data_IF_204257543384
#
_entry.id   IF_204257543384
#
_cell.length_a   1.000
_cell.length_b   1.000
_cell.length_c   1.000
_cell.angle_alpha   90.00
_cell.angle_beta   90.00
_cell.angle_gamma   90.00
#
_symmetry.space_group_name_H-M   'P 1'
#
loop_
_entity.id
_entity.type
_entity.pdbx_description
1 polymer ?
#
# COMPACT_ATOMS: atom_id res chain seq x y z
N UNK A 1 -16.72 -16.64 -21.44
CA UNK A 1 -16.18 -16.64 -20.54
C UNK A 1 -17.15 -15.61 -19.45
N UNK A 2 -17.76 -15.66 -18.48
CA UNK A 2 -18.62 -15.05 -17.49
C UNK A 2 -17.83 -14.45 -16.48
N UNK A 3 -18.39 -13.54 -15.90
CA UNK A 3 -18.12 -12.15 -14.78
C UNK A 3 -19.37 -12.79 -13.97
N UNK A 4 -19.02 -13.67 -12.57
CA UNK A 4 -19.96 -14.14 -11.54
C UNK A 4 -19.93 -13.60 -9.95
N UNK A 5 -19.52 -12.35 -10.30
CA UNK A 5 -18.93 -11.26 -8.80
C UNK A 5 -19.45 -10.02 -8.84
N UNK A 6 -19.95 -9.25 -7.77
CA UNK A 6 -20.89 -8.69 -7.48
C UNK A 6 -20.29 -6.82 -7.97
N UNK A 7 -19.37 -6.73 -8.59
CA UNK A 7 -19.26 -5.69 -9.72
C UNK A 7 -20.11 -5.67 -10.81
N UNK A 8 -20.67 -4.71 -11.47
CA UNK A 8 -21.87 -4.09 -12.18
C UNK A 8 -20.76 -4.47 -13.79
N UNK A 9 -21.53 -5.34 -14.52
CA UNK A 9 -20.60 -5.37 -15.95
C UNK A 9 -20.51 -3.97 -16.71
N UNK A 10 -21.71 -2.60 -16.36
CA UNK A 10 -21.14 -1.69 -16.56
C UNK A 10 -19.63 -0.79 -16.29
N UNK A 11 -19.27 -1.46 -14.88
CA UNK A 11 -18.03 -1.05 -13.88
C UNK A 11 -17.02 -1.49 -14.57
N UNK A 12 -17.38 -2.53 -16.01
CA UNK A 12 -15.65 -3.03 -16.24
C UNK A 12 -15.68 -2.20 -17.45
N UNK A 13 -14.27 -2.31 -17.74
CA UNK A 13 -14.01 -1.68 -19.34
C UNK A 13 -12.83 -2.09 -19.70
N UNK A 14 -12.67 -1.79 -21.17
CA UNK A 14 -11.36 -1.43 -21.38
C UNK A 14 -10.43 -3.25 -21.48
N UNK A 15 -11.62 -4.00 -21.14
CA UNK A 15 -10.89 -5.72 -21.41
C UNK A 15 -9.82 -5.98 -22.64
N UNK A 16 -9.08 -6.69 -22.05
CA UNK A 16 -8.03 -6.68 -23.34
C UNK A 16 -7.50 -8.96 -22.59
N UNK A 17 -7.89 -9.66 -23.63
CA UNK A 17 -6.90 -10.82 -23.14
C UNK A 17 -5.58 -10.60 -24.02
N UNK A 18 -4.23 -10.92 -23.67
CA UNK A 18 -3.22 -11.05 -24.14
C UNK A 18 -2.96 -12.34 -23.75
N UNK A 19 -1.56 -12.57 -24.78
CA UNK A 19 -0.65 -13.79 -25.35
C UNK A 19 0.73 -13.43 -25.65
N UNK A 20 1.51 -13.84 -25.47
CA UNK A 20 2.78 -13.16 -26.15
C UNK A 20 2.44 -11.97 -26.18
N UNK A 21 2.56 -11.47 -27.51
CA UNK A 21 2.22 -10.24 -28.02
C UNK A 21 1.29 -10.12 -28.55
N UNK A 22 0.23 -11.22 -28.69
CA UNK A 22 -0.87 -11.26 -29.15
C UNK A 22 -1.89 -9.89 -28.00
N UNK A 23 -2.54 -9.35 -28.29
CA UNK A 23 -3.87 -8.41 -27.95
C UNK A 23 -5.24 -8.56 -28.74
N UNK A 24 -5.93 -8.62 -28.07
CA UNK A 24 -7.71 -8.90 -28.48
C UNK A 24 -8.51 -8.19 -27.78
N UNK A 25 -9.39 -7.33 -27.88
CA UNK A 25 -9.67 -6.43 -26.96
C UNK A 25 -11.17 -7.77 -26.81
N UNK A 26 -11.76 -7.19 -25.78
CA UNK A 26 -12.56 -7.66 -25.09
C UNK A 26 -14.35 -6.99 -24.54
N UNK A 27 -15.42 -8.06 -25.15
CA UNK A 27 -16.39 -7.01 -24.71
C UNK A 27 -17.00 -7.67 -23.99
N UNK A 28 -18.17 -6.90 -22.93
CA UNK A 28 -18.87 -7.71 -21.67
C UNK A 28 -20.31 -7.37 -22.16
N UNK A 29 -21.51 -8.26 -21.50
CA UNK A 29 -22.80 -7.75 -21.77
C UNK A 29 -23.27 -7.51 -20.51
N UNK A 30 -24.37 -7.15 -20.72
CA UNK A 30 -25.47 -6.66 -18.89
C UNK A 30 -25.46 -8.02 -18.63
N UNK A 31 -25.42 -9.30 -18.85
CA UNK A 31 -25.79 -10.73 -18.06
C UNK A 31 -24.35 -11.11 -17.29
N UNK A 32 -23.43 -10.30 -17.65
CA UNK A 32 -22.02 -10.36 -17.39
C UNK A 32 -21.22 -11.46 -18.26
N UNK A 33 -21.65 -11.80 -19.43
CA UNK A 33 -20.63 -12.56 -20.54
C UNK A 33 -19.73 -11.89 -20.79
N UNK A 34 -18.34 -12.23 -20.76
CA UNK A 34 -17.07 -11.73 -21.72
C UNK A 34 -16.96 -12.53 -22.76
N UNK A 35 -16.85 -11.86 -23.61
CA UNK A 35 -16.49 -12.12 -25.08
C UNK A 35 -14.99 -11.53 -25.47
N UNK A 36 -14.41 -12.62 -26.42
CA UNK A 36 -12.84 -12.04 -26.65
C UNK A 36 -13.26 -12.75 -27.65
N UNK A 37 -13.33 -11.55 -28.99
CA UNK A 37 -12.88 -12.20 -30.48
C UNK A 37 -11.69 -11.96 -30.74
N UNK A 38 -10.93 -13.67 -30.94
CA UNK A 38 -9.61 -13.90 -31.33
C UNK A 38 -9.19 -13.44 -33.46
N UNK A 39 -10.39 -13.47 -33.82
CA UNK A 39 -9.91 -12.80 -35.61
C UNK A 39 -9.73 -14.22 -35.99
N UNK A 40 -8.39 -14.33 -36.49
CA UNK A 40 -7.96 -15.52 -36.99
C UNK A 40 -7.47 -16.75 -36.31
N UNK A 41 -7.88 -16.11 -34.59
CA UNK A 41 -7.38 -17.28 -33.62
C UNK A 41 -6.11 -16.73 -32.85
N UNK A 42 -5.61 -17.97 -32.33
CA UNK A 42 -3.83 -18.40 -31.96
C UNK A 42 -3.80 -19.70 -31.90
N UNK A 43 -3.16 -20.10 -32.61
CA UNK A 43 -2.38 -21.51 -32.76
C UNK A 43 -1.15 -22.12 -31.38
N UNK A 44 -1.70 -23.03 -31.43
CA UNK A 44 -1.20 -23.93 -29.98
C UNK A 44 -0.63 -24.99 -30.57
N UNK A 45 1.07 -25.18 -31.19
CA UNK A 45 1.37 -26.27 -31.45
C UNK A 45 1.44 -27.76 -30.94
N UNK A 46 1.29 -28.47 -31.43
CA UNK A 46 1.20 -29.98 -30.66
C UNK A 46 2.07 -30.08 -29.65
N UNK A 47 1.82 -30.46 -28.09
CA UNK A 47 2.64 -31.00 -27.30
C UNK A 47 2.59 -29.37 -26.50
N UNK A 48 2.74 -28.60 -27.13
CA UNK A 48 2.89 -26.85 -26.72
C UNK A 48 1.76 -26.21 -25.67
N UNK A 49 1.86 -25.55 -24.65
CA UNK A 49 0.68 -24.91 -24.18
C UNK A 49 1.03 -23.12 -24.72
N UNK A 50 0.14 -22.65 -23.93
CA UNK A 50 -0.26 -20.75 -23.80
C UNK A 50 -0.84 -20.49 -22.84
N UNK A 51 -0.68 -19.34 -22.25
CA UNK A 51 -0.76 -18.72 -21.26
C UNK A 51 -1.64 -17.27 -21.68
N UNK A 52 -2.91 -17.32 -21.11
CA UNK A 52 -3.93 -16.21 -21.30
C UNK A 52 -3.62 -15.11 -20.49
N UNK A 53 -3.72 -13.87 -20.41
CA UNK A 53 -3.86 -12.75 -19.39
C UNK A 53 -5.56 -12.01 -19.43
N UNK A 54 -6.14 -11.65 -18.67
CA UNK A 54 -7.34 -10.47 -18.45
C UNK A 54 -7.12 -9.64 -18.27
N UNK A 55 -6.84 -8.65 -18.82
CA UNK A 55 -6.54 -7.10 -18.01
C UNK A 55 -7.97 -6.54 -18.66
N UNK A 56 -8.66 -5.50 -17.40
CA UNK A 56 -9.70 -4.73 -17.60
C UNK A 56 -8.97 -3.23 -17.01
N UNK A 57 -10.28 -2.50 -17.14
CA UNK A 57 -10.18 -1.12 -16.01
C UNK A 57 -11.53 -1.42 -15.02
N UNK A 58 -11.32 -1.22 -13.63
CA UNK A 58 -12.55 -1.47 -12.71
C UNK A 58 -12.87 -0.15 -12.28
N UNK A 59 -13.93 0.00 -11.96
CA UNK A 59 -14.65 0.95 -11.47
C UNK A 59 -15.73 0.67 -10.11
N UNK A 60 -16.15 -0.13 -9.99
CA UNK A 60 -16.61 -1.10 -8.86
C UNK A 60 -16.52 -0.16 -7.70
N UNK A 61 -17.14 -0.70 -6.78
CA UNK A 61 -16.94 -0.13 -5.13
C UNK A 61 -16.02 -1.37 -3.97
N UNK A 62 -15.99 -0.86 -3.11
CA UNK A 62 -15.29 -1.32 -1.94
C UNK A 62 -15.72 -2.69 -1.98
N UNK A 63 -15.12 -3.49 -1.91
CA UNK A 63 -15.73 -4.94 -1.41
C UNK A 63 -16.71 -5.79 -2.51
N UNK A 64 -16.69 -5.05 -3.37
CA UNK A 64 -17.44 -5.65 -4.52
C UNK A 64 -16.31 -6.91 -5.08
N UNK A 65 -16.71 -7.54 -5.78
CA UNK A 65 -15.95 -8.73 -5.98
C UNK A 65 -16.26 -9.39 -7.83
N UNK A 66 -14.81 -9.27 -8.32
CA UNK A 66 -15.06 -10.10 -9.47
C UNK A 66 -14.54 -11.41 -9.64
N UNK A 67 -15.29 -12.52 -10.14
CA UNK A 67 -15.31 -14.09 -10.40
C UNK A 67 -15.29 -14.13 -11.74
N UNK A 68 -13.83 -14.49 -12.53
CA UNK A 68 -13.94 -15.25 -13.87
C UNK A 68 -13.66 -16.99 -14.00
N UNK A 69 -14.94 -17.12 -14.42
CA UNK A 69 -14.78 -18.04 -15.45
C UNK A 69 -15.45 -18.53 -16.13
N UNK A 70 -15.19 -19.95 -17.04
CA UNK A 70 -16.13 -20.70 -17.89
C UNK A 70 -17.11 -20.95 -17.41
N UNK A 71 -18.36 -20.84 -17.96
CA UNK A 71 -19.52 -21.68 -17.49
C UNK A 71 -19.54 -23.18 -18.19
N UNK A 72 -19.44 -23.40 -19.30
CA UNK A 72 -18.90 -24.21 -20.52
C UNK A 72 -17.90 -24.80 -21.03
N UNK A 73 -17.35 -25.71 -21.20
CA UNK A 73 -16.68 -25.93 -22.26
C UNK A 73 -16.33 -25.40 -23.15
N UNK A 74 -18.13 -25.39 -23.98
CA UNK A 74 -18.33 -24.76 -24.91
C UNK A 74 -17.63 -23.15 -25.37
N UNK A 75 -17.71 -22.72 -24.40
CA UNK A 75 -17.46 -20.96 -24.29
C UNK A 75 -15.65 -20.73 -24.90
N UNK A 76 -15.00 -22.07 -25.19
CA UNK A 76 -14.02 -22.30 -25.71
C UNK A 76 -14.22 -22.92 -27.08
N UNK A 77 -13.67 -22.06 -28.49
CA UNK A 77 -14.00 -22.25 -29.54
C UNK A 77 -12.49 -22.33 -29.86
N UNK A 78 -11.93 -24.25 -30.13
CA UNK A 78 -10.53 -24.78 -30.83
C UNK A 78 -11.03 -25.20 -31.89
N UNK A 79 -10.10 -25.27 -32.79
CA UNK A 79 -10.44 -25.81 -34.30
C UNK A 79 -9.32 -26.61 -34.33
N UNK A 80 -9.04 -27.83 -34.74
CA UNK A 80 -7.97 -29.17 -35.31
C UNK A 80 -7.20 -28.73 -36.49
N UNK A 81 -6.04 -27.88 -36.48
CA UNK A 81 -5.53 -27.87 -37.96
C UNK A 81 -5.59 -28.99 -39.35
N UNK A 82 -5.20 -30.24 -38.92
CA UNK A 82 -5.19 -31.21 -39.78
C UNK A 82 -6.53 -31.47 -40.74
N UNK A 83 -7.71 -30.96 -40.18
CA UNK A 83 -8.97 -31.09 -40.82
C UNK A 83 -9.75 -30.30 -40.94
N UNK A 84 -9.62 -29.28 -39.53
CA UNK A 84 -10.40 -28.05 -39.53
C UNK A 84 -12.25 -28.35 -38.61
N UNK A 85 -12.13 -29.20 -37.98
CA UNK A 85 -13.23 -29.80 -37.66
C UNK A 85 -13.22 -29.08 -35.92
N UNK A 86 -13.98 -28.73 -35.37
CA UNK A 86 -13.83 -28.11 -33.97
C UNK A 86 -13.73 -29.46 -32.74
N UNK A 87 -12.64 -28.80 -31.95
CA UNK A 87 -11.69 -29.77 -30.80
C UNK A 87 -12.82 -29.43 -29.61
N UNK A 88 -13.28 -30.34 -28.59
CA UNK A 88 -13.60 -30.26 -27.57
C UNK A 88 -13.06 -30.12 -26.56
N UNK A 89 -13.18 -28.98 -25.81
CA UNK A 89 -12.16 -28.59 -24.96
C UNK A 89 -12.81 -29.37 -23.81
N UNK A 90 -11.33 -30.07 -22.81
CA UNK A 90 -11.55 -30.35 -21.25
C UNK A 90 -11.18 -29.10 -20.74
N UNK A 91 -12.01 -28.75 -19.85
CA UNK A 91 -11.58 -27.95 -18.59
C UNK A 91 -11.33 -28.45 -17.39
N UNK A 92 -10.87 -28.12 -16.80
CA UNK A 92 -10.62 -29.07 -15.62
C UNK A 92 -10.26 -28.32 -14.09
N UNK A 93 -10.42 -26.71 -14.57
CA UNK A 93 -10.29 -25.69 -13.26
C UNK A 93 -10.65 -24.31 -13.80
N UNK A 94 -11.27 -23.79 -12.91
CA UNK A 94 -12.11 -22.71 -13.53
C UNK A 94 -13.05 -22.30 -14.51
N UNK A 95 -14.11 -23.61 -14.05
CA UNK A 95 -15.30 -24.09 -14.86
C UNK A 95 -16.34 -23.82 -13.96
N UNK A 96 -16.57 -23.28 -12.67
CA UNK A 96 -17.74 -23.31 -11.81
C UNK A 96 -17.33 -21.61 -10.81
N UNK A 97 -18.01 -21.29 -10.41
CA UNK A 97 -17.86 -20.04 -9.42
C UNK A 97 -17.26 -19.98 -7.90
N UNK A 98 -16.99 -21.05 -7.47
CA UNK A 98 -16.31 -22.00 -6.93
C UNK A 98 -15.00 -22.01 -7.34
N UNK A 99 -14.41 -22.40 -8.22
CA UNK A 99 -13.04 -22.44 -8.84
C UNK A 99 -12.56 -21.32 -9.80
N UNK A 100 -13.36 -20.08 -10.20
CA UNK A 100 -12.93 -19.14 -9.91
C UNK A 100 -11.78 -18.00 -9.87
N UNK A 101 -11.72 -17.67 -10.90
CA UNK A 101 -10.43 -16.77 -10.46
C UNK A 101 -11.05 -15.23 -9.59
N UNK A 102 -10.72 -15.08 -8.53
CA UNK A 102 -11.52 -14.23 -7.45
C UNK A 102 -10.70 -12.68 -7.05
N UNK A 103 -11.14 -11.75 -7.61
CA UNK A 103 -10.80 -10.77 -6.94
C UNK A 103 -11.59 -9.57 -6.23
N UNK A 104 -11.51 -9.16 -4.98
CA UNK A 104 -11.83 -8.44 -4.25
C UNK A 104 -11.66 -6.79 -4.21
N UNK A 105 -12.34 -6.01 -4.62
CA UNK A 105 -11.84 -4.68 -5.04
C UNK A 105 -11.90 -3.88 -3.36
N UNK A 106 -10.32 -3.42 -3.71
CA UNK A 106 -10.01 -2.68 -2.21
C UNK A 106 -10.09 -1.13 -2.55
N UNK A 107 -11.02 -0.33 -1.68
CA UNK A 107 -11.25 1.26 -2.27
C UNK A 107 -11.84 1.59 -0.75
N UNK A 108 -10.70 2.73 -0.57
CA UNK A 108 -11.04 3.15 0.78
C UNK A 108 -11.26 4.55 0.51
N UNK A 109 -11.95 5.37 1.39
CA UNK A 109 -12.15 6.46 1.74
C UNK A 109 -10.99 7.29 1.85
N UNK A 110 -9.99 7.35 2.38
CA UNK A 110 -8.59 7.37 2.65
C UNK A 110 -7.69 6.83 1.89
N UNK A 111 -7.15 7.30 1.10
CA UNK A 111 -5.51 6.91 0.43
C UNK A 111 -4.62 7.22 0.78
N UNK A 112 -3.93 6.18 1.54
CA UNK A 112 -2.67 6.63 2.22
C UNK A 112 -1.31 6.12 0.61
N UNK A 113 -0.52 6.86 0.32
CA UNK A 113 0.72 6.13 -0.50
C UNK A 113 1.52 7.32 -0.50
N UNK A 114 3.08 6.08 -0.12
CA UNK A 114 4.45 6.22 0.17
C UNK A 114 4.98 7.15 -1.74
N UNK A 115 5.17 7.77 -1.45
CA UNK A 115 6.30 8.49 -2.19
C UNK A 115 7.79 8.86 -2.73
N UNK A 116 8.03 8.58 -1.26
CA UNK A 116 10.26 8.37 -0.84
C UNK A 116 10.03 8.58 0.52
N UNK A 117 11.40 9.18 1.03
CA UNK A 117 12.53 9.25 -0.28
C UNK A 117 12.59 7.81 -0.59
N UNK A 118 13.62 7.71 -1.81
CA UNK A 118 14.13 6.50 -1.87
C UNK A 118 15.31 6.31 -0.69
N UNK A 119 15.76 5.01 -0.42
CA UNK A 119 16.60 4.56 0.41
C UNK A 119 18.20 5.18 0.12
N UNK A 120 18.94 5.80 0.85
CA UNK A 120 20.22 6.29 1.28
C UNK A 120 21.29 6.21 2.20
N UNK A 121 21.89 7.14 2.04
CA UNK A 121 23.18 7.07 3.28
C UNK A 121 22.33 8.62 3.99
N UNK A 122 22.51 8.50 5.45
CA UNK A 122 22.73 10.02 6.14
C UNK A 122 23.50 10.26 6.99
N UNK A 123 24.09 11.29 6.87
CA UNK A 123 25.23 11.53 7.87
C UNK A 123 24.43 11.38 9.57
N UNK A 124 25.41 11.00 10.31
CA UNK A 124 25.07 10.84 12.09
C UNK A 124 24.87 12.06 12.94
N UNK A 125 25.28 13.57 11.77
CA UNK A 125 24.94 14.89 12.56
C UNK A 125 24.70 15.19 11.02
N UNK A 126 23.56 15.56 11.21
CA UNK A 126 22.72 16.02 9.72
C UNK A 126 20.96 16.58 10.25
N UNK A 127 20.60 17.88 9.92
CA UNK A 127 19.74 18.62 10.21
C UNK A 127 18.84 18.01 8.69
N UNK A 128 17.91 18.52 9.27
CA UNK A 128 16.63 18.38 8.42
C UNK A 128 16.19 16.69 7.12
N UNK A 129 16.67 15.83 7.75
CA UNK A 129 16.60 14.82 6.44
C UNK A 129 15.15 14.35 6.70
N UNK A 130 14.75 14.38 5.40
CA UNK A 130 13.96 13.43 5.08
C UNK A 130 13.90 11.97 5.30
N UNK A 131 12.87 11.65 5.74
CA UNK A 131 12.59 10.45 6.55
C UNK A 131 11.41 9.54 5.82
N UNK A 132 10.31 10.25 5.48
CA UNK A 132 9.26 9.66 4.52
C UNK A 132 8.41 10.34 3.96
N UNK A 133 8.46 10.61 2.80
CA UNK A 133 7.05 11.22 2.24
C UNK A 133 6.09 10.32 1.64
N UNK A 134 4.62 10.96 2.15
CA UNK A 134 3.43 9.90 1.85
C UNK A 134 2.75 10.99 1.08
N UNK A 135 1.56 10.86 0.63
CA UNK A 135 0.03 11.43 0.37
C UNK A 135 -0.97 10.84 0.60
N UNK A 136 -1.99 11.38 0.99
CA UNK A 136 -3.44 11.65 1.57
C UNK A 136 -4.25 11.52 0.66
N UNK A 137 -4.90 11.20 0.39
CA UNK A 137 -6.68 11.60 -0.70
C UNK A 137 -7.59 10.86 0.04
N UNK A 138 -7.97 11.70 0.07
CA UNK A 138 -10.12 11.37 0.81
C UNK A 138 -10.95 11.59 -0.18
N UNK A 139 -11.43 10.22 -0.64
CA UNK A 139 -13.04 10.21 -0.86
C UNK A 139 -14.10 11.05 -0.78
N UNK A 140 -14.29 11.78 0.67
CA UNK A 140 -14.93 12.46 1.02
C UNK A 140 -14.32 13.39 2.40
N UNK A 141 -14.96 14.26 3.00
CA UNK A 141 -14.46 14.60 3.93
C UNK A 141 -13.95 14.34 5.46
N UNK A 142 -12.70 13.74 5.78
CA UNK A 142 -12.78 13.56 7.26
C UNK A 142 -11.44 14.63 7.77
N UNK A 143 -11.72 14.01 8.87
CA UNK A 143 -10.80 14.44 9.80
C UNK A 143 -10.05 14.10 10.15
N UNK A 144 -8.74 13.68 10.22
CA UNK A 144 -7.75 12.95 10.83
C UNK A 144 -7.67 13.46 12.32
N UNK A 145 -7.11 12.93 13.69
CA UNK A 145 -6.88 13.44 14.77
C UNK A 145 -6.34 12.94 15.68
N UNK A 146 -5.64 11.60 14.95
CA UNK A 146 -4.38 11.06 15.80
C UNK A 146 -3.40 10.42 14.74
N UNK A 147 -2.17 10.78 14.96
CA UNK A 147 -1.28 10.22 13.77
C UNK A 147 -0.19 9.88 14.39
N UNK A 148 0.04 8.47 14.30
CA UNK A 148 1.46 7.99 14.76
C UNK A 148 2.36 6.88 13.84
N UNK A 149 3.77 7.54 14.41
CA UNK A 149 4.85 7.07 13.78
C UNK A 149 5.50 6.25 14.40
N UNK A 150 6.00 5.07 13.48
CA UNK A 150 7.22 4.13 14.86
C UNK A 150 8.60 4.71 14.32
N UNK A 151 9.63 4.35 14.75
CA UNK A 151 10.95 4.12 14.53
C UNK A 151 11.22 3.10 14.95
N UNK A 152 11.81 2.22 14.41
CA UNK A 152 12.61 1.46 13.80
C UNK A 152 14.49 1.30 13.65
N UNK A 153 14.94 0.14 14.29
CA UNK A 153 16.79 0.56 14.18
C UNK A 153 16.92 -1.10 13.64
N UNK A 154 18.23 -1.17 12.90
CA UNK A 154 18.99 -2.31 12.88
C UNK A 154 20.38 -1.63 13.15
N UNK A 155 20.64 -2.67 14.35
CA UNK A 155 21.82 -1.98 14.63
C UNK A 155 23.19 -2.57 13.82
N UNK A 156 23.74 -2.21 13.01
CA UNK A 156 25.25 -2.81 12.17
C UNK A 156 24.71 -2.79 11.30
N UNK A 157 23.56 -2.83 10.68
CA UNK A 157 22.84 -2.99 9.34
C UNK A 157 22.91 -4.49 8.97
N UNK A 158 22.55 -5.33 10.11
CA UNK A 158 22.69 -6.77 10.17
C UNK A 158 21.39 -7.33 8.98
N UNK A 159 20.45 -6.53 8.69
CA UNK A 159 19.26 -7.18 8.55
C UNK A 159 18.33 -7.82 9.55
N UNK A 160 18.65 -7.58 10.61
CA UNK A 160 17.76 -8.36 11.66
C UNK A 160 17.50 -6.82 12.91
N UNK A 161 16.32 -5.93 13.04
CA UNK A 161 15.78 -4.65 13.97
C UNK A 161 15.94 -5.46 14.97
N UNK A 162 16.11 -4.30 16.09
CA UNK A 162 16.60 -4.44 17.15
C UNK A 162 14.78 -4.14 17.75
N UNK A 163 14.43 -4.72 19.03
CA UNK A 163 13.31 -4.46 19.92
C UNK A 163 13.97 -2.71 20.26
N UNK A 164 12.63 -2.03 19.61
CA UNK A 164 13.05 -0.18 20.52
C UNK A 164 12.37 -0.74 22.09
N UNK A 165 13.36 -0.65 23.17
CA UNK A 165 13.22 -1.02 23.77
C UNK A 165 12.04 0.22 24.93
N UNK A 166 11.47 -0.36 25.12
CA UNK A 166 10.18 0.56 25.95
C UNK A 166 11.07 1.82 26.82
N UNK A 167 11.72 2.84 26.50
CA UNK A 167 12.83 3.36 27.20
C UNK A 167 12.15 4.66 27.47
N UNK A 168 12.41 4.77 28.99
CA UNK A 168 11.66 6.13 29.69
C UNK A 168 12.76 7.06 29.26
N UNK A 169 13.77 6.99 28.42
CA UNK A 169 14.80 8.01 27.55
C UNK A 169 14.58 7.99 26.50
N UNK A 170 14.47 7.37 25.47
CA UNK A 170 13.93 7.04 23.80
C UNK A 170 14.80 7.30 22.95
N UNK A 171 14.36 7.79 21.99
CA UNK A 171 15.61 8.11 20.55
C UNK A 171 16.29 9.29 20.68
N UNK A 172 17.19 10.05 21.51
CA UNK A 172 17.33 11.01 21.87
C UNK A 172 18.44 11.77 20.86
N UNK A 173 19.43 10.79 20.04
CA UNK A 173 19.63 11.34 18.86
C UNK A 173 19.25 11.51 17.66
N UNK A 174 17.75 11.70 17.67
CA UNK A 174 16.33 11.98 16.47
C UNK A 174 16.21 13.06 17.05
N UNK A 175 15.93 14.25 16.72
CA UNK A 175 15.23 16.04 17.37
C UNK A 175 14.34 16.40 16.26
N UNK A 176 13.75 17.49 16.65
CA UNK A 176 12.96 18.05 15.59
C UNK A 176 12.43 17.35 14.79
N UNK A 177 11.71 15.94 15.62
CA UNK A 177 10.59 15.12 14.29
C UNK A 177 9.48 15.68 14.48
N UNK A 178 9.06 16.74 12.74
CA UNK A 178 8.23 17.11 12.44
C UNK A 178 7.63 16.61 11.43
N UNK A 179 6.33 16.59 10.72
CA UNK A 179 5.39 16.40 9.71
C UNK A 179 5.23 17.98 9.08
N UNK A 180 5.56 18.10 7.55
CA UNK A 180 5.36 19.36 6.85
C UNK A 180 4.39 19.27 5.61
N UNK A 181 3.62 19.76 5.22
CA UNK A 181 2.96 19.67 4.42
C UNK A 181 3.67 20.21 2.97
N UNK A 182 3.96 19.49 2.17
CA UNK A 182 4.67 19.68 0.90
C UNK A 182 4.57 20.86 0.26
N UNK A 183 3.22 20.94 -0.22
CA UNK A 183 2.30 21.66 -0.99
C UNK A 183 2.98 23.55 -0.23
N UNK A 184 2.93 23.46 0.74
CA UNK A 184 2.57 24.65 1.38
C UNK A 184 3.65 25.19 2.85
N UNK A 185 4.52 24.45 3.14
CA UNK A 185 5.55 24.58 3.32
C UNK A 185 5.59 24.80 4.83
N UNK A 186 4.14 24.53 5.29
CA UNK A 186 3.67 24.72 6.71
C UNK A 186 4.05 23.13 7.63
N UNK A 187 4.70 23.20 8.88
CA UNK A 187 4.44 22.29 9.60
C UNK A 187 3.61 21.84 10.14
N UNK A 188 2.45 20.61 10.12
CA UNK A 188 0.83 20.47 10.21
C UNK A 188 1.45 19.40 11.75
N UNK A 189 2.44 18.87 11.99
CA UNK A 189 2.53 17.76 13.29
C UNK A 189 4.25 18.53 13.76
N UNK A 190 4.01 18.12 15.48
CA UNK A 190 5.28 18.50 16.33
C UNK A 190 5.87 19.61 15.88
N UNK A 191 6.71 19.64 16.24
CA UNK A 191 8.39 19.57 16.22
C UNK A 191 7.85 18.39 17.76
N UNK A 192 8.84 17.37 17.87
CA UNK A 192 9.01 16.76 19.20
C UNK A 192 10.26 15.75 18.78
N UNK A 193 11.32 15.96 20.04
CA UNK A 193 12.13 14.87 20.13
C UNK A 193 11.88 13.54 20.21
N UNK A 194 13.02 12.86 19.66
CA UNK A 194 12.47 11.48 20.00
C UNK A 194 12.45 11.00 21.15
N UNK A 195 13.01 11.32 21.89
CA UNK A 195 12.48 11.38 23.65
C UNK A 195 11.31 11.17 23.89
N UNK A 196 10.36 11.63 22.95
CA UNK A 196 8.83 11.73 22.73
C UNK A 196 8.51 10.35 22.89
N UNK A 197 9.08 9.45 22.00
CA UNK A 197 8.43 7.92 21.31
C UNK A 197 8.46 7.09 22.40
N UNK A 198 7.71 6.58 23.19
CA UNK A 198 7.89 6.23 24.31
C UNK A 198 6.80 5.19 24.60
N UNK A 199 6.14 4.48 23.36
CA UNK A 199 5.26 3.78 23.48
C UNK A 199 5.84 2.60 22.52
N UNK A 200 5.79 1.29 23.38
CA UNK A 200 6.08 0.01 22.53
C UNK A 200 5.37 -0.56 21.43
N UNK A 201 5.49 -0.36 19.81
CA UNK A 201 4.53 -0.63 19.51
C UNK A 201 5.27 -2.42 18.87
N UNK A 202 4.48 -3.21 19.21
CA UNK A 202 5.06 -4.66 19.76
C UNK A 202 5.22 -5.49 18.40
N UNK A 203 4.91 -4.53 16.97
CA UNK A 203 4.62 -5.74 15.81
C UNK A 203 5.25 -4.43 14.79
N UNK A 204 5.56 -3.20 14.90
CA UNK A 204 5.36 -2.33 14.09
C UNK A 204 6.79 -2.84 12.91
N UNK A 205 7.52 -2.79 13.39
CA UNK A 205 9.45 -3.12 12.59
C UNK A 205 9.05 -4.43 12.15
N UNK A 206 9.97 -4.36 10.99
CA UNK A 206 10.55 -5.39 9.86
C UNK A 206 10.45 -6.77 10.91
N UNK A 207 10.01 -7.98 10.80
CA UNK A 207 10.06 -8.82 11.04
C UNK A 207 9.27 -9.13 12.36
N UNK A 208 8.48 -8.24 12.76
CA UNK A 208 7.42 -8.60 13.82
C UNK A 208 8.33 -8.28 14.88
N UNK A 209 9.54 -7.10 15.11
CA UNK A 209 9.81 -6.28 16.08
C UNK A 209 9.62 -5.12 16.62
N UNK A 210 9.41 -4.99 17.95
CA UNK A 210 8.83 -3.75 18.73
C UNK A 210 9.52 -2.28 18.03
N UNK A 211 8.51 -1.25 18.03
CA UNK A 211 8.80 -0.06 17.39
C UNK A 211 8.81 1.01 18.46
N UNK A 212 9.43 2.05 18.38
CA UNK A 212 9.28 2.91 19.28
C UNK A 212 7.72 4.02 18.71
N UNK A 213 6.75 4.26 19.47
CA UNK A 213 5.84 4.40 18.70
C UNK A 213 5.49 6.42 19.30
N UNK A 214 5.19 7.38 18.71
CA UNK A 214 4.36 8.20 19.09
C UNK A 214 3.55 8.40 18.60
N UNK A 215 1.89 9.09 19.10
CA UNK A 215 0.72 9.64 19.08
C UNK A 215 0.94 10.95 18.73
N UNK A 216 0.86 11.72 17.78
CA UNK A 216 0.74 13.15 17.57
C UNK A 216 -1.49 13.46 17.46
N UNK A 217 -1.69 14.45 18.32
CA UNK A 217 -2.77 14.77 18.79
C UNK A 217 -3.20 15.79 17.72
N UNK A 218 -2.26 16.73 16.27
CA UNK A 218 -2.91 17.47 15.63
C UNK A 218 -3.96 16.92 15.02
N UNK A 219 -4.71 17.79 14.17
CA UNK A 219 -5.73 17.59 13.82
C UNK A 219 -5.25 18.02 12.25
N UNK A 220 -5.25 16.83 11.34
CA UNK A 220 -5.73 17.46 9.89
C UNK A 220 -7.10 17.25 9.14
N UNK A 221 -7.48 18.18 8.30
CA UNK A 221 -8.55 18.14 7.36
C UNK A 221 -8.10 17.91 5.98
N UNK A 222 -9.12 16.57 5.79
CA UNK A 222 -8.72 16.37 4.53
C UNK A 222 -10.20 16.30 3.57
N UNK A 223 -10.50 17.24 2.76
CA UNK A 223 -11.27 18.13 1.29
C UNK A 223 -11.24 16.57 0.73
N UNK A 224 -11.99 16.24 0.20
CA UNK A 224 -12.57 14.99 -0.47
C UNK A 224 -12.45 15.27 -1.87
N UNK A 225 -12.03 14.39 -2.36
CA UNK A 225 -11.07 14.80 -3.93
C UNK A 225 -9.88 15.47 -3.86
N UNK A 226 -9.27 16.18 -3.08
CA UNK A 226 -8.12 16.70 -2.89
C UNK A 226 -6.70 15.46 -2.45
N UNK A 227 -5.32 15.84 -2.94
CA UNK A 227 -4.85 14.81 -2.06
C UNK A 227 -3.54 15.98 -1.83
N UNK A 228 -2.95 15.58 -0.52
CA UNK A 228 -2.24 16.39 0.04
C UNK A 228 -0.88 15.49 0.48
N UNK A 229 0.24 15.93 0.34
CA UNK A 229 1.57 15.48 0.13
C UNK A 229 1.99 16.12 1.35
N UNK A 230 2.69 15.45 2.20
CA UNK A 230 3.69 15.22 3.45
C UNK A 230 5.03 14.41 3.29
N UNK A 231 5.63 15.62 4.29
CA UNK A 231 6.97 14.64 4.21
C UNK A 231 6.97 14.89 5.82
N UNK A 232 8.15 14.08 6.21
CA UNK A 232 8.65 13.60 8.27
C UNK A 232 9.84 14.20 7.44
N UNK A 233 10.17 15.29 8.50
CA UNK A 233 12.00 15.32 9.11
C UNK A 233 12.41 15.64 10.54
N UNK A 234 13.79 15.16 10.36
CA UNK A 234 14.13 15.24 11.93
C UNK A 234 15.35 15.90 11.88
N UNK A 235 16.39 16.29 12.82
CA UNK A 235 17.67 16.20 12.37
C UNK A 235 18.31 15.16 13.47
N UNK A 236 19.34 14.42 13.22
CA UNK A 236 19.98 13.62 13.58
C UNK A 236 21.33 13.60 14.23
N UNK A 237 21.45 13.69 15.76
CA UNK A 237 22.81 13.73 16.41
C UNK A 237 22.93 12.88 17.11
N UNK A 238 23.80 11.89 16.08
CA UNK A 238 24.24 10.67 17.42
C UNK A 238 25.64 10.37 18.33
N UNK A 239 25.91 12.25 18.78
CA UNK A 239 26.85 12.38 19.51
C UNK A 239 25.78 12.76 20.67
N UNK A 240 25.06 13.08 20.78
CA UNK A 240 24.45 13.17 21.53
C UNK A 240 24.21 12.37 23.07
N UNK A 241 24.53 13.02 24.09
CA UNK A 241 25.15 12.34 25.10
C UNK A 241 24.08 11.74 26.07
N UNK A 242 23.09 11.91 25.52
CA UNK A 242 21.54 11.27 26.05
C UNK A 242 21.87 9.75 26.55
N UNK A 243 20.80 9.98 27.68
CA UNK A 243 20.49 8.15 27.89
C UNK A 243 19.30 8.17 26.63
N UNK A 244 19.59 6.79 26.24
CA UNK A 244 19.11 6.54 25.24
C UNK A 244 19.21 5.31 24.21
N UNK A 245 18.60 5.09 23.25
CA UNK A 245 19.07 4.49 22.09
C UNK A 245 19.78 5.49 21.18
N UNK A 246 21.26 5.20 21.17
CA UNK A 246 22.49 5.23 20.27
C UNK A 246 22.26 5.47 18.96
N UNK A 247 22.28 5.87 18.00
CA UNK A 247 22.28 6.27 16.61
C UNK A 247 23.43 5.96 15.93
N UNK A 248 24.08 4.99 15.76
CA UNK A 248 25.76 4.93 15.11
C UNK A 248 26.19 4.85 13.62
N UNK A 249 26.83 4.99 12.94
CA UNK A 249 27.35 4.52 11.74
C UNK A 249 27.25 3.64 11.57
N UNK A 250 26.96 2.90 10.58
CA UNK A 250 26.48 1.39 9.62
C UNK A 250 25.38 1.09 10.74
N UNK A 251 24.68 2.20 11.62
CA UNK A 251 23.11 1.42 11.79
C UNK A 251 22.15 1.89 10.85
N UNK A 252 20.84 1.13 10.54
CA UNK A 252 19.83 1.66 9.70
C UNK A 252 18.96 1.73 10.34
N UNK A 253 18.40 2.94 9.84
CA UNK A 253 17.17 3.79 10.57
C UNK A 253 15.98 3.67 9.58
N UNK A 254 14.54 3.34 9.94
CA UNK A 254 13.55 3.54 9.40
C UNK A 254 12.25 4.17 10.11
N UNK A 255 11.59 5.28 9.57
CA UNK A 255 10.14 6.10 9.96
C UNK A 255 9.02 4.93 9.26
N UNK A 256 7.82 4.89 10.06
CA UNK A 256 6.84 4.01 9.30
C UNK A 256 4.99 4.88 10.28
N UNK A 257 5.00 5.08 8.90
CA UNK A 257 3.62 6.04 9.00
C UNK A 257 2.63 5.15 9.68
N UNK A 258 2.04 4.75 10.96
CA UNK A 258 0.76 4.00 11.09
C UNK A 258 -0.21 4.22 10.21
N UNK A 259 -1.21 3.20 9.61
CA UNK A 259 -2.37 3.51 8.74
C UNK A 259 -3.82 3.47 9.42
N UNK A 260 -3.88 3.21 10.34
CA UNK A 260 -4.87 3.74 11.63
C UNK A 260 -5.88 2.24 11.28
N UNK A 261 -5.20 1.14 10.95
CA UNK A 261 -6.35 0.10 10.63
C UNK A 261 -6.46 -1.27 11.43
N UNK A 262 -5.21 -1.02 12.29
CA UNK A 262 -4.91 -1.89 13.93
C UNK A 262 -5.41 -1.09 15.03
N UNK A 263 -6.01 -0.08 14.96
CA UNK A 263 -7.05 0.88 16.05
C UNK A 263 -8.13 0.15 15.49
N UNK A 264 -8.77 0.25 16.65
CA UNK A 264 -10.74 -0.34 16.51
C UNK A 264 -10.89 1.36 16.58
N UNK A 265 -11.70 1.33 15.34
CA UNK A 265 -12.44 2.36 14.93
C UNK A 265 -13.13 3.55 15.50
N UNK A 266 -12.43 4.57 15.64
CA UNK A 266 -12.47 5.76 17.11
C UNK A 266 -12.83 7.34 16.48
N UNK A 267 -13.44 7.95 17.27
CA UNK A 267 -13.80 9.72 16.56
C UNK A 267 -12.32 10.64 17.06
N UNK A 268 -11.59 9.84 18.27
CA UNK A 268 -10.55 10.25 18.43
C UNK A 268 -9.47 10.20 17.84
N UNK A 269 -9.36 9.01 16.52
CA UNK A 269 -8.55 8.99 15.68
C UNK A 269 -8.95 9.93 14.00
N UNK A 270 -10.03 9.22 13.41
CA UNK A 270 -10.37 10.00 12.46
C UNK A 270 -11.68 9.27 12.08
N UNK A 271 -12.63 10.40 11.80
CA UNK A 271 -14.33 11.03 11.45
C UNK A 271 -14.23 11.53 10.27
N UNK A 272 -15.73 11.20 9.90
CA UNK A 272 -16.05 11.76 8.92
C UNK A 272 -16.47 13.41 9.17
N UNK A 273 -16.41 14.48 8.58
CA UNK A 273 -16.20 15.95 8.88
C UNK A 273 -17.82 16.36 8.89
N UNK A 274 -18.56 15.40 8.56
CA UNK A 274 -20.17 16.00 7.94
C UNK A 274 -21.15 15.24 9.00
N UNK A 275 -20.78 13.78 9.09
CA UNK A 275 -21.48 13.06 10.13
C UNK A 275 -20.93 12.90 11.60
N UNK A 276 -20.04 12.88 11.96
CA UNK A 276 -19.03 12.91 13.21
C UNK A 276 -19.17 11.36 13.43
N UNK A 277 -19.00 10.40 12.52
CA UNK A 277 -19.21 8.95 12.15
C UNK A 277 -17.82 8.83 12.37
N UNK A 278 -16.93 8.14 12.79
CA UNK A 278 -15.52 6.99 12.79
C UNK A 278 -15.11 6.98 11.69
N UNK A 279 -14.15 6.88 10.87
CA UNK A 279 -13.87 6.34 9.41
C UNK A 279 -13.26 4.40 10.16
N UNK A 280 -14.10 3.73 9.37
CA UNK A 280 -13.69 2.35 9.69
C UNK A 280 -12.44 2.29 8.67
N UNK A 281 -11.51 1.01 9.45
CA UNK A 281 -10.44 0.27 9.54
C UNK A 281 -10.35 0.24 7.47
N UNK A 282 -11.82 -0.38 7.31
CA UNK A 282 -11.77 -1.03 6.04
C UNK A 282 -12.09 0.14 4.39
N UNK A 283 -11.90 1.61 5.26
CA UNK A 283 -12.05 2.40 4.44
C UNK A 283 -11.19 3.27 4.37
N UNK A 284 -10.32 2.56 4.80
CA UNK A 284 -8.60 3.19 4.54
C UNK A 284 -7.76 2.02 3.66
N UNK A 285 -6.69 2.90 2.80
CA UNK A 285 -6.03 2.02 1.91
C UNK A 285 -5.10 2.29 1.46
N UNK A 286 -3.82 1.89 1.69
CA UNK A 286 -3.34 0.51 2.41
C UNK A 286 -3.57 0.36 3.57
N UNK A 287 -4.59 -0.90 3.56
CA UNK A 287 -4.73 -1.76 5.20
C UNK A 287 -3.35 -2.15 5.43
N UNK A 288 -2.33 -1.81 5.43
CA UNK A 288 -1.13 -1.73 6.07
C UNK A 288 -0.05 -0.65 6.61
N UNK A 289 0.66 -0.48 7.50
CA UNK A 289 1.16 1.00 7.75
C UNK A 289 2.46 1.04 6.94
N UNK A 290 2.32 2.34 6.21
CA UNK A 290 3.31 2.92 5.24
C UNK A 290 4.93 3.27 5.56
N UNK A 291 5.58 2.12 5.48
CA UNK A 291 7.04 1.84 5.87
C UNK A 291 7.92 2.62 4.89
N UNK A 292 8.46 3.90 5.28
CA UNK A 292 9.34 4.15 4.77
C UNK A 292 10.71 3.26 4.10
N UNK A 293 11.43 3.91 3.55
CA UNK A 293 12.83 3.69 3.32
C UNK A 293 13.69 2.32 4.13
N UNK A 294 15.07 1.69 4.12
CA UNK A 294 15.78 1.92 5.17
C UNK A 294 16.80 2.94 4.80
N UNK A 295 17.43 3.64 6.08
CA UNK A 295 18.26 4.52 5.72
C UNK A 295 19.73 4.12 6.14
N UNK A 296 20.94 4.16 5.95
CA UNK A 296 22.10 3.94 6.44
C UNK A 296 22.67 4.70 6.86
N UNK A 297 22.93 4.93 8.45
CA UNK A 297 23.76 6.58 8.63
C UNK A 297 25.38 5.98 8.49
N UNK A 298 25.86 7.12 8.51
CA UNK A 298 27.30 6.99 8.52
C UNK A 298 27.80 8.63 9.16
N UNK A 299 29.46 7.71 8.93
CA UNK A 299 30.13 9.01 9.98
C UNK A 299 29.80 10.33 9.26
N UNK A 300 29.56 11.65 10.03
CA UNK A 300 29.67 12.42 9.25
C UNK A 300 31.31 13.18 9.29
N UNK A 301 31.21 13.08 7.65
CA UNK A 301 32.90 14.25 7.58
C UNK A 301 33.00 15.03 8.37
N UNK A 302 34.13 15.67 9.27
CA UNK A 302 34.16 16.34 9.63
C UNK A 302 34.91 17.71 8.71
N UNK A 303 34.00 18.72 7.76
CA UNK A 303 34.79 19.61 6.66
C UNK A 303 34.94 20.73 7.22
#
# INVERSE_FOLDING_TARGET
MIQGGTVKPGDISNLRLTTGSNTWNGTINSDGDIVFDLGSGFSIAKGGNAIFRVWGDLAGKKDETILLYFETATDILAVGDQFGFGMAATTTALDTSAEAHSLTLQGGVLTITFNGPAASTLGTDSDDVNLLEFSMTAASNIEIRKTEFNLCKDDTGSGTYNDAADTTNGWADLTDFKVVNVDTGVVVMGPQDGTAFTTDAATACPGSVGGAQKQFTDTLDLLAGNTYNFKVTADIDADDTGSGITLASGDKLKVELDNYTDDTPDLTVAKYSGTNTTVADADIVPGASIAGPEFELSASSLT
#
